data_IF_507018142593
#
_entry.id   IF_507018142593
#
_cell.length_a   1.000
_cell.length_b   1.000
_cell.length_c   1.000
_cell.angle_alpha   90.00
_cell.angle_beta   90.00
_cell.angle_gamma   90.00
#
_symmetry.space_group_name_H-M   'P 1'
#
loop_
_entity.id
_entity.type
_entity.pdbx_description
1 polymer ?
#
# COMPACT_ATOMS: atom_id res chain seq x y z
N UNK A 1 -0.84 -6.45 2.17
CA UNK A 1 0.19 -6.77 1.51
C UNK A 1 1.20 -5.71 2.28
N UNK A 2 2.32 -6.13 2.44
CA UNK A 2 3.51 -5.08 2.64
C UNK A 2 4.94 -4.72 2.43
N UNK A 3 5.32 -3.97 2.01
CA UNK A 3 6.55 -3.59 1.57
C UNK A 3 7.59 -3.73 2.88
N UNK A 4 8.88 -4.30 3.13
CA UNK A 4 9.66 -3.95 4.08
C UNK A 4 10.93 -3.39 3.57
N UNK A 5 11.98 -2.57 3.93
CA UNK A 5 12.74 -2.38 3.64
C UNK A 5 14.25 -2.50 4.54
N UNK A 6 14.09 -3.06 5.99
CA UNK A 6 14.46 -3.39 6.82
C UNK A 6 14.29 -5.15 6.99
N UNK A 7 15.69 -5.52 7.52
CA UNK A 7 15.32 -7.04 8.11
C UNK A 7 14.64 -7.37 8.69
N UNK A 8 13.36 -8.36 8.64
CA UNK A 8 12.35 -8.53 9.86
C UNK A 8 12.42 -9.75 9.65
N UNK A 9 11.31 -10.45 10.95
CA UNK A 9 11.16 -12.16 11.49
C UNK A 9 9.79 -12.33 10.81
N UNK A 10 9.45 -13.13 10.02
CA UNK A 10 8.21 -13.09 9.34
C UNK A 10 7.32 -14.05 10.74
N UNK A 11 6.47 -13.79 10.67
CA UNK A 11 5.16 -14.71 11.04
C UNK A 11 4.69 -15.85 10.62
N UNK A 12 4.45 -16.66 11.18
CA UNK A 12 4.62 -18.17 11.06
C UNK A 12 3.34 -18.42 9.47
N UNK A 13 2.27 -16.99 9.93
CA UNK A 13 1.16 -17.80 9.21
C UNK A 13 1.34 -16.36 8.09
N UNK A 14 2.68 -15.75 7.52
CA UNK A 14 2.73 -14.77 6.69
C UNK A 14 3.70 -15.97 5.39
N UNK A 15 3.45 -15.02 4.32
CA UNK A 15 4.11 -15.38 3.10
C UNK A 15 4.97 -14.21 3.14
N UNK A 16 6.31 -14.60 2.92
CA UNK A 16 7.38 -13.32 1.84
C UNK A 16 8.15 -14.55 0.69
N UNK A 17 8.61 -13.19 0.46
CA UNK A 17 9.12 -13.55 -0.73
C UNK A 17 10.63 -13.56 -0.64
N UNK A 18 11.17 -14.95 -0.98
CA UNK A 18 12.44 -15.16 -0.48
C UNK A 18 13.64 -15.06 -1.91
N UNK A 19 13.29 -14.70 -3.22
CA UNK A 19 14.06 -14.30 -4.36
C UNK A 19 12.93 -13.48 -5.20
N UNK A 20 13.47 -12.26 -5.97
CA UNK A 20 13.15 -11.56 -7.04
C UNK A 20 13.34 -11.95 -8.42
N UNK A 21 14.37 -12.98 -8.46
CA UNK A 21 14.50 -13.64 -9.57
C UNK A 21 15.30 -12.32 -10.69
N UNK A 22 16.10 -11.42 -10.29
CA UNK A 22 16.46 -10.13 -11.24
C UNK A 22 15.03 -9.16 -11.34
N UNK A 23 13.91 -9.44 -11.11
CA UNK A 23 12.90 -8.09 -10.66
C UNK A 23 13.00 -7.16 -9.81
N UNK A 24 12.38 -6.74 -10.07
CA UNK A 24 12.32 -4.88 -9.36
C UNK A 24 11.54 -5.38 -7.83
N UNK A 25 12.18 -4.98 -6.88
CA UNK A 25 11.23 -5.31 -5.79
C UNK A 25 10.19 -4.54 -5.63
N UNK A 26 10.37 -3.66 -5.76
CA UNK A 26 9.34 -2.45 -5.40
C UNK A 26 7.89 -2.94 -6.76
N UNK A 27 8.35 -3.00 -7.89
CA UNK A 27 7.76 -3.02 -8.94
C UNK A 27 6.96 -4.49 -8.49
N UNK A 28 7.47 -5.54 -7.86
CA UNK A 28 6.82 -7.23 -7.70
C UNK A 28 6.13 -6.47 -6.37
N UNK A 29 5.88 -5.44 -5.76
CA UNK A 29 5.40 -5.04 -4.35
C UNK A 29 3.92 -4.51 -4.82
N UNK A 30 3.85 -3.66 -6.15
CA UNK A 30 2.79 -3.15 -6.44
C UNK A 30 2.35 -3.79 -7.51
N UNK A 31 2.95 -5.15 -8.85
CA UNK A 31 2.07 -6.24 -9.06
C UNK A 31 1.02 -7.25 -8.32
N UNK A 32 1.77 -7.46 -7.04
CA UNK A 32 1.42 -8.30 -6.21
C UNK A 32 -0.07 -7.78 -5.32
N UNK A 33 0.37 -6.16 -5.27
CA UNK A 33 -0.72 -5.46 -4.81
C UNK A 33 -2.11 -5.35 -5.41
N UNK A 34 -1.68 -5.27 -7.23
CA UNK A 34 -2.59 -5.24 -8.12
C UNK A 34 -3.66 -6.56 -8.08
N UNK A 35 -2.66 -7.20 -8.35
CA UNK A 35 -2.96 -9.38 -8.29
C UNK A 35 -4.25 -9.64 -7.23
N UNK A 36 -3.70 -8.88 -5.73
CA UNK A 36 -4.81 -9.00 -4.74
C UNK A 36 -4.84 -10.35 -4.34
N UNK A 37 -3.50 -11.25 -3.83
CA UNK A 37 -3.51 -12.34 -3.74
C UNK A 37 -4.77 -12.89 -2.57
N UNK A 38 -5.30 -11.78 -2.01
CA UNK A 38 -5.92 -12.65 -1.06
C UNK A 38 -7.35 -13.07 -1.33
N UNK A 39 -7.31 -13.17 -2.79
CA UNK A 39 -8.74 -13.68 -3.28
C UNK A 39 -8.63 -15.54 -3.59
N UNK A 40 -7.37 -15.37 -3.21
CA UNK A 40 -6.39 -17.08 -2.85
C UNK A 40 -6.32 -18.11 -1.51
N UNK A 41 -6.96 -16.62 -0.62
CA UNK A 41 -7.39 -17.58 0.64
C UNK A 41 -8.33 -18.26 1.15
N UNK A 42 -8.00 -19.61 1.37
CA UNK A 42 -8.74 -20.41 1.74
C UNK A 42 -8.80 -20.48 3.59
N UNK A 43 -9.89 -21.21 4.02
CA UNK A 43 -10.45 -21.86 5.34
C UNK A 43 -11.32 -21.10 5.84
N UNK A 44 -12.16 -21.73 6.86
CA UNK A 44 -13.33 -21.56 7.20
C UNK A 44 -13.06 -20.98 8.53
N UNK A 45 -12.82 -19.48 8.91
CA UNK A 45 -12.11 -19.22 10.09
C UNK A 45 -11.50 -17.64 10.13
N UNK A 46 -9.93 -18.22 10.11
CA UNK A 46 -9.30 -17.57 9.60
C UNK A 46 -8.78 -17.85 8.35
N UNK A 47 -8.85 -17.18 6.92
CA UNK A 47 -8.52 -17.47 5.77
C UNK A 47 -6.99 -17.40 5.74
N UNK A 48 -6.47 -18.88 5.07
CA UNK A 48 -4.85 -18.90 4.96
C UNK A 48 -4.54 -19.14 3.72
N UNK A 49 -3.41 -17.70 3.27
CA UNK A 49 -3.38 -18.01 1.86
C UNK A 49 -2.07 -18.74 1.34
N UNK A 50 -2.58 -20.06 1.04
CA UNK A 50 -1.85 -21.30 0.63
C UNK A 50 -0.46 -20.79 -0.60
N UNK A 51 0.68 -20.91 -0.31
CA UNK A 51 1.94 -20.69 -1.48
C UNK A 51 1.73 -21.55 -2.65
N UNK A 52 0.46 -22.28 -2.73
CA UNK A 52 0.87 -23.65 -3.95
C UNK A 52 -0.10 -22.60 -5.24
N UNK A 53 -0.76 -22.14 -4.28
CA UNK A 53 -2.25 -21.10 -5.32
C UNK A 53 -1.40 -19.85 -5.64
N UNK A 54 -0.40 -19.12 -4.85
CA UNK A 54 0.25 -18.04 -5.58
C UNK A 54 1.23 -18.24 -6.84
N UNK A 55 2.10 -19.57 -6.46
CA UNK A 55 3.26 -19.89 -7.12
C UNK A 55 2.83 -20.98 -8.62
N UNK A 56 1.24 -20.59 -8.59
CA UNK A 56 0.34 -21.27 -9.70
C UNK A 56 0.34 -20.60 -10.53
N UNK A 57 -0.27 -19.39 -10.30
CA UNK A 57 -0.20 -17.87 -11.25
C UNK A 57 0.54 -17.47 -11.83
N UNK A 58 -0.08 -17.56 -12.92
CA UNK A 58 1.07 -16.54 -13.94
C UNK A 58 0.77 -15.15 -14.39
N UNK A 59 1.49 -14.33 -14.59
CA UNK A 59 1.33 -12.96 -15.17
C UNK A 59 1.99 -12.55 -16.22
N UNK A 60 1.96 -11.55 -16.83
CA UNK A 60 2.99 -11.05 -17.97
C UNK A 60 3.34 -9.99 -17.43
N UNK A 61 4.43 -9.41 -17.51
CA UNK A 61 5.70 -8.39 -17.10
C UNK A 61 6.67 -7.83 -17.98
N UNK A 62 7.35 -6.63 -17.81
CA UNK A 62 7.74 -6.30 -18.72
C UNK A 62 9.17 -7.11 -18.32
N UNK A 63 9.88 -7.67 -19.20
CA UNK A 63 11.15 -8.37 -19.25
C UNK A 63 12.71 -7.31 -18.52
N UNK A 64 12.25 -6.00 -18.96
CA UNK A 64 13.40 -5.48 -18.32
C UNK A 64 13.31 -4.65 -16.98
N UNK A 65 14.60 -4.87 -15.99
CA UNK A 65 14.15 -4.48 -14.76
C UNK A 65 14.31 -3.03 -14.82
N UNK A 66 15.06 -2.23 -16.06
CA UNK A 66 14.97 -0.89 -16.06
C UNK A 66 13.64 -0.07 -16.24
N UNK A 67 12.72 -0.91 -17.17
CA UNK A 67 11.32 -0.59 -17.28
C UNK A 67 10.87 -0.51 -16.07
N UNK A 68 10.80 -1.93 -15.25
CA UNK A 68 10.02 -2.21 -13.64
C UNK A 68 10.53 -1.12 -12.48
N UNK A 69 11.56 -0.91 -12.71
CA UNK A 69 11.86 0.26 -12.18
C UNK A 69 11.14 1.45 -12.68
N UNK A 70 11.07 2.04 -13.58
CA UNK A 70 10.79 2.88 -13.91
C UNK A 70 9.07 3.27 -13.60
N UNK A 71 8.43 1.97 -14.12
CA UNK A 71 7.10 2.17 -13.30
C UNK A 71 6.95 2.16 -11.96
N UNK A 72 7.51 1.68 -10.82
CA UNK A 72 7.77 1.44 -9.65
C UNK A 72 8.12 2.91 -8.81
N UNK A 73 8.57 3.55 -9.27
CA UNK A 73 9.29 4.84 -9.50
C UNK A 73 7.92 5.83 -9.59
N UNK A 74 7.02 5.94 -10.86
CA UNK A 74 6.33 6.29 -11.07
C UNK A 74 5.06 5.98 -10.11
N UNK A 75 4.61 5.07 -9.45
CA UNK A 75 3.89 4.88 -8.69
C UNK A 75 3.66 5.19 -7.37
N UNK A 76 5.39 4.85 -7.05
CA UNK A 76 5.76 5.89 -6.16
C UNK A 76 5.60 7.35 -5.40
N UNK A 77 5.89 7.83 -6.87
CA UNK A 77 5.66 9.50 -6.75
C UNK A 77 4.43 9.64 -6.78
N UNK A 78 3.54 8.71 -7.38
CA UNK A 78 1.54 8.96 -7.44
C UNK A 78 1.41 8.38 -5.70
N UNK A 79 1.75 7.24 -5.26
CA UNK A 79 1.82 7.01 -3.95
C UNK A 79 2.14 8.35 -2.77
N UNK A 80 3.12 8.91 -2.68
CA UNK A 80 4.01 10.18 -2.07
C UNK A 80 2.86 11.77 -2.28
N UNK A 81 2.21 11.16 -3.50
CA UNK A 81 1.29 12.38 -3.97
C UNK A 81 -0.07 12.66 -3.35
N UNK A 82 -0.68 11.49 -2.67
CA UNK A 82 -1.81 10.82 -2.63
C UNK A 82 -1.36 11.30 -1.04
N UNK A 83 -0.36 10.89 -0.63
CA UNK A 83 -0.08 10.77 1.11
C UNK A 83 -0.07 12.11 1.61
N UNK A 84 0.53 13.51 0.64
CA UNK A 84 0.80 14.75 1.25
C UNK A 84 -0.44 15.54 0.89
N UNK A 85 -1.67 14.77 -0.36
CA UNK A 85 -3.13 15.32 -0.28
C UNK A 85 -3.90 14.75 1.22
N UNK A 86 -4.07 13.76 1.37
CA UNK A 86 -4.31 12.99 2.98
C UNK A 86 -4.00 14.47 3.77
N UNK A 87 -3.01 13.91 3.73
CA UNK A 87 -2.03 15.38 4.73
C UNK A 87 -2.67 16.43 5.09
N UNK A 88 -2.97 17.02 4.23
CA UNK A 88 -3.54 18.45 3.95
C UNK A 88 -5.11 18.53 3.89
N UNK A 89 -5.70 17.44 3.39
CA UNK A 89 -7.12 17.26 3.85
C UNK A 89 -7.32 17.04 5.48
N UNK A 90 -6.47 16.08 5.84
CA UNK A 90 -6.63 15.93 7.51
C UNK A 90 -5.91 17.84 8.25
N UNK A 91 -5.23 18.16 7.56
CA UNK A 91 -5.18 19.69 8.51
C UNK A 91 -6.25 20.52 8.23
N UNK A 92 -7.18 20.64 7.14
CA UNK A 92 -8.00 21.41 6.59
C UNK A 92 -9.09 20.77 7.12
N UNK A 93 -9.40 19.61 7.51
CA UNK A 93 -10.46 19.30 8.35
C UNK A 93 -10.74 19.22 10.19
N UNK A 94 -8.75 19.73 10.40
CA UNK A 94 -9.02 20.02 11.84
C UNK A 94 -9.30 21.39 12.21
N UNK A 95 -8.98 22.39 10.87
CA UNK A 95 -8.77 23.37 11.16
C UNK A 95 -10.56 23.61 11.11
N UNK A 96 -11.04 23.13 9.97
CA UNK A 96 -12.47 23.42 10.19
C UNK A 96 -13.57 23.56 11.49
N UNK A 97 -13.00 22.37 12.14
CA UNK A 97 -14.09 21.42 13.44
C UNK A 97 -13.18 22.70 14.50
N UNK A 98 -11.74 23.32 14.83
CA UNK A 98 -11.35 24.29 15.26
C UNK A 98 -12.26 25.44 14.78
N UNK A 99 -12.47 25.78 13.98
CA UNK A 99 -13.52 27.10 13.62
C UNK A 99 -14.83 27.26 13.86
N UNK A 100 -15.28 25.87 14.02
CA UNK A 100 -16.40 25.11 13.93
C UNK A 100 -17.13 25.59 15.36
N UNK A 101 -15.91 25.06 16.44
CA UNK A 101 -16.25 25.45 18.08
C UNK A 101 -15.86 26.66 18.69
N UNK A 102 -15.26 27.76 17.87
CA UNK A 102 -15.18 28.64 18.41
C UNK A 102 -16.46 29.70 17.84
N UNK A 103 -16.46 29.61 16.73
CA UNK A 103 -17.85 30.07 16.41
C UNK A 103 -19.16 29.86 16.84
N UNK A 104 -18.88 28.73 16.62
CA UNK A 104 -20.54 28.35 17.26
C UNK A 104 -20.82 28.23 18.33
N UNK A 105 -19.85 27.87 19.24
CA UNK A 105 -19.81 28.62 20.86
C UNK A 105 -19.94 30.23 21.42
N UNK A 106 -19.68 30.94 20.31
CA UNK A 106 -20.02 32.04 20.43
C UNK A 106 -18.55 32.91 21.06
N UNK A 107 -17.13 32.29 21.13
CA UNK A 107 -15.86 32.62 21.43
C UNK A 107 -15.24 33.31 20.57
N UNK A 108 -15.27 33.41 19.23
CA UNK A 108 -15.52 34.80 18.46
C UNK A 108 -16.33 34.84 17.66
N UNK A 109 -16.29 36.16 17.32
CA UNK A 109 -17.24 36.90 16.38
C UNK A 109 -16.66 36.92 14.95
N UNK A 110 -17.38 36.55 13.86
CA UNK A 110 -16.93 37.10 12.36
C UNK A 110 -18.16 38.65 12.29
N UNK A 111 -17.70 39.52 12.63
CA UNK A 111 -18.01 40.77 12.06
C UNK A 111 -17.24 41.72 11.49
#
# INVERSE_FOLDING_TARGET
MTFVEQDFWPHNTSLWVTSFKGNDPKFVFYLYTRIGFERFATGSGVPTLNRNDVHAFKVRLPSSKAEQTAIATTLSDMDAGIAALEAKLATARQLKEGMMQELLTGRTRLI
#
